data_IF_357947873577
#
_entry.id   IF_357947873577
#
_cell.length_a   1.000
_cell.length_b   1.000
_cell.length_c   1.000
_cell.angle_alpha   90.00
_cell.angle_beta   90.00
_cell.angle_gamma   90.00
#
_symmetry.space_group_name_H-M   'P 1'
#
loop_
_entity.id
_entity.type
_entity.pdbx_description
1 polymer ?
#
# COMPACT_ATOMS: atom_id res chain seq x y z
N UNK A 1 10.13 -31.74 8.09
CA UNK A 1 9.65 -30.40 7.16
C UNK A 1 10.91 -29.78 6.34
N UNK A 2 11.12 -29.88 5.05
CA UNK A 2 11.86 -29.16 4.19
C UNK A 2 12.01 -27.39 4.52
N UNK A 3 13.30 -26.98 4.36
CA UNK A 3 13.45 -25.34 4.64
C UNK A 3 12.69 -24.40 4.32
N UNK A 4 12.02 -24.96 3.06
CA UNK A 4 11.00 -24.30 2.52
C UNK A 4 9.83 -23.87 2.71
N UNK A 5 9.42 -25.60 3.84
CA UNK A 5 7.89 -25.35 4.43
C UNK A 5 8.23 -24.68 5.62
N UNK A 6 9.03 -24.60 6.24
CA UNK A 6 9.90 -23.46 7.14
C UNK A 6 9.91 -22.43 7.26
N UNK A 7 9.88 -21.54 5.52
CA UNK A 7 9.97 -20.35 5.43
C UNK A 7 8.65 -19.76 4.98
N UNK A 8 7.60 -20.83 4.27
CA UNK A 8 6.26 -20.88 4.10
C UNK A 8 5.47 -20.63 5.57
N UNK A 9 5.73 -21.18 6.28
CA UNK A 9 5.22 -21.28 7.98
C UNK A 9 5.49 -20.07 8.34
N UNK A 10 6.76 -19.42 8.44
CA UNK A 10 7.05 -18.22 9.12
C UNK A 10 6.45 -16.98 8.13
N UNK A 11 6.45 -16.94 7.03
CA UNK A 11 5.59 -15.93 6.52
C UNK A 11 4.27 -15.39 6.42
N UNK A 12 3.70 -16.78 7.53
CA UNK A 12 1.95 -16.19 8.14
C UNK A 12 1.55 -15.50 9.11
N UNK A 13 2.79 -15.06 9.69
CA UNK A 13 3.36 -13.86 10.46
C UNK A 13 3.21 -12.50 10.15
N UNK A 14 3.28 -12.86 8.70
CA UNK A 14 3.70 -11.20 8.06
C UNK A 14 2.41 -10.79 7.54
N UNK A 15 1.52 -10.48 8.35
CA UNK A 15 -0.39 -10.31 8.14
C UNK A 15 -0.95 -8.84 8.61
N UNK A 16 -1.60 -8.06 8.49
CA UNK A 16 -2.52 -6.90 8.69
C UNK A 16 -3.51 -7.53 9.32
N UNK A 17 -3.83 -8.62 9.43
CA UNK A 17 -5.62 -8.64 9.77
C UNK A 17 -5.33 -8.79 11.66
N UNK A 18 -6.30 -8.32 11.85
CA UNK A 18 -6.32 -8.09 13.43
C UNK A 18 -5.60 -7.06 13.99
N UNK A 19 -4.84 -6.22 13.49
CA UNK A 19 -3.65 -4.92 13.82
C UNK A 19 -3.69 -4.57 13.08
N UNK A 20 -4.93 -3.60 11.93
CA UNK A 20 -4.29 -2.30 11.27
C UNK A 20 -5.13 -1.75 11.81
N UNK A 21 -5.69 -1.56 13.00
CA UNK A 21 -6.74 -0.86 13.91
C UNK A 21 -5.53 -0.05 14.69
N UNK A 22 -4.42 -0.54 14.98
CA UNK A 22 -3.38 -0.11 16.17
C UNK A 22 -2.48 0.84 14.91
N UNK A 23 -3.04 1.43 13.72
CA UNK A 23 -2.18 1.95 12.96
C UNK A 23 -3.26 3.84 13.39
N UNK A 24 -2.65 4.26 14.15
CA UNK A 24 -3.07 5.76 14.82
C UNK A 24 -3.17 7.21 14.28
N UNK A 25 -2.19 7.22 12.90
CA UNK A 25 -1.59 8.35 12.19
C UNK A 25 -2.07 8.30 11.05
N UNK A 26 -2.42 9.77 10.33
CA UNK A 26 -2.88 9.48 8.79
C UNK A 26 -2.60 8.67 8.10
N UNK A 27 -2.35 7.76 7.26
CA UNK A 27 -2.25 6.77 6.28
C UNK A 27 -2.76 6.97 5.04
N UNK A 28 -1.61 7.15 4.24
CA UNK A 28 -1.87 7.17 2.65
C UNK A 28 -1.99 5.56 2.24
N UNK A 29 -2.41 5.02 1.32
CA UNK A 29 -2.04 3.68 1.42
C UNK A 29 -2.54 4.35 -0.92
N UNK A 30 -1.34 3.01 -1.29
CA UNK A 30 -1.17 3.27 -2.78
C UNK A 30 -1.26 1.60 -3.09
N UNK A 31 -2.23 2.27 -4.51
CA UNK A 31 -2.28 0.76 -5.33
C UNK A 31 -1.99 1.25 -6.77
N UNK A 32 -1.73 -0.36 -7.28
CA UNK A 32 -1.22 -0.03 -9.04
C UNK A 32 -1.72 -1.11 -9.98
N UNK A 33 -2.80 -0.71 -10.61
CA UNK A 33 -3.97 -0.98 -11.29
C UNK A 33 -3.05 -2.38 -11.74
N UNK A 34 -2.21 -2.44 -12.17
CA UNK A 34 -1.40 -4.06 -12.59
C UNK A 34 -0.42 -4.82 -11.89
N UNK A 35 -0.43 -4.28 -10.24
CA UNK A 35 0.16 -5.15 -9.15
C UNK A 35 -0.55 -6.61 -9.32
N UNK A 36 0.60 -7.17 -9.75
CA UNK A 36 0.54 -9.19 -9.51
C UNK A 36 0.59 -9.63 -8.25
N UNK A 37 1.12 -8.92 -7.18
CA UNK A 37 1.54 -9.28 -5.94
C UNK A 37 0.25 -9.08 -4.89
N UNK A 38 0.07 -7.81 -4.72
CA UNK A 38 -1.14 -7.85 -4.10
C UNK A 38 -2.21 -7.09 -4.26
N UNK A 39 -2.70 -7.53 -5.47
CA UNK A 39 -4.33 -7.28 -5.96
C UNK A 39 -5.38 -7.24 -5.01
N UNK A 40 -6.26 -6.28 -4.76
CA UNK A 40 -6.91 -5.82 -3.73
C UNK A 40 -6.59 -5.95 -1.91
N UNK A 41 -5.37 -6.06 -1.77
CA UNK A 41 -5.09 -6.13 -0.24
C UNK A 41 -4.92 -4.63 -0.31
N UNK A 42 -4.29 -3.02 -0.83
CA UNK A 42 -4.73 -1.87 -0.49
C UNK A 42 -5.63 -1.31 -0.16
N UNK A 43 -6.85 -1.79 -0.81
CA UNK A 43 -8.67 -1.70 -0.54
C UNK A 43 -8.68 -2.04 1.11
N UNK A 44 -8.13 -3.87 1.24
CA UNK A 44 -8.57 -4.30 2.17
C UNK A 44 -8.54 -3.51 3.38
N UNK A 45 -6.57 -3.74 3.35
CA UNK A 45 -6.14 -2.97 3.94
C UNK A 45 -6.60 -1.16 4.78
N UNK A 46 -7.01 -0.34 3.25
CA UNK A 46 -7.53 0.64 3.97
C UNK A 46 -9.26 0.42 4.78
N UNK A 47 -10.03 -0.48 4.37
CA UNK A 47 -10.94 -0.80 4.70
C UNK A 47 -11.01 -0.61 6.16
N UNK A 48 -9.87 -1.55 6.76
CA UNK A 48 -9.64 -2.08 8.21
C UNK A 48 -8.94 -0.69 8.69
N UNK A 49 -8.08 0.24 7.99
CA UNK A 49 -7.75 1.39 9.12
C UNK A 49 -8.93 2.48 10.12
N UNK A 50 -8.63 2.78 11.09
CA UNK A 50 -9.70 3.14 11.71
C UNK A 50 -9.43 5.02 11.93
N UNK A 51 -8.06 5.26 11.47
CA UNK A 51 -7.20 6.76 11.34
C UNK A 51 -8.25 7.46 10.00
N UNK A 52 -7.51 8.59 10.09
CA UNK A 52 -7.81 9.58 8.90
C UNK A 52 -6.69 8.99 7.71
N UNK A 53 -7.19 8.75 6.86
CA UNK A 53 -6.85 7.66 5.39
C UNK A 53 -7.44 7.75 4.22
N UNK A 54 -6.51 8.04 3.55
CA UNK A 54 -6.43 7.90 1.94
C UNK A 54 -6.13 6.89 0.89
N UNK A 55 -6.42 6.71 -0.15
CA UNK A 55 -5.94 5.61 -1.13
C UNK A 55 -5.92 6.19 -2.39
N UNK A 56 -5.14 6.37 -3.26
CA UNK A 56 -4.82 6.66 -4.53
C UNK A 56 -4.06 5.51 -5.15
N UNK A 57 -5.30 5.06 -6.68
CA UNK A 57 -5.08 4.23 -7.75
C UNK A 57 -3.85 4.65 -8.49
N UNK A 58 -2.76 4.02 -8.80
CA UNK A 58 -2.16 4.47 -9.75
C UNK A 58 -2.75 3.66 -11.21
N UNK A 59 -2.70 4.74 -12.63
CA UNK A 59 -3.57 3.88 -13.35
C UNK A 59 -2.03 3.34 -14.53
N UNK A 60 -2.73 2.56 -15.25
CA UNK A 60 -1.78 1.95 -16.40
C UNK A 60 -1.35 3.08 -17.76
N UNK A 61 -3.10 3.45 -17.65
CA UNK A 61 -2.72 4.99 -18.87
C UNK A 61 -1.82 6.09 -18.46
N UNK A 62 -1.50 6.68 -16.93
CA UNK A 62 -0.31 7.32 -16.15
C UNK A 62 0.75 6.54 -16.22
N UNK A 63 0.67 5.18 -17.12
CA UNK A 63 2.38 4.84 -16.91
C UNK A 63 3.02 4.03 -15.72
N UNK A 64 1.65 4.24 -14.91
CA UNK A 64 2.04 4.14 -13.53
C UNK A 64 1.61 3.15 -12.74
N UNK A 65 0.86 1.59 -13.76
CA UNK A 65 0.38 0.44 -12.74
C UNK A 65 1.07 -0.14 -12.45
N UNK A 66 2.01 -0.33 -13.06
CA UNK A 66 3.18 -1.97 -12.79
C UNK A 66 3.60 -1.47 -10.86
N UNK A 67 4.30 -2.88 -10.56
CA UNK A 67 4.70 -2.86 -9.11
C UNK A 67 5.16 -1.83 -8.56
N UNK A 68 5.16 -0.94 -7.57
CA UNK A 68 5.79 -0.04 -7.12
C UNK A 68 5.72 1.63 -7.72
N UNK A 69 4.82 1.20 -8.86
CA UNK A 69 4.26 2.49 -9.91
C UNK A 69 5.92 2.40 -10.69
N UNK A 70 6.68 1.05 -10.87
CA UNK A 70 7.50 1.60 -11.57
C UNK A 70 7.15 2.01 -13.27
N UNK A 71 7.76 2.86 -13.90
CA UNK A 71 7.94 3.59 -15.06
C UNK A 71 7.26 4.91 -14.88
N UNK A 72 6.93 5.39 -13.77
CA UNK A 72 6.00 7.01 -13.17
C UNK A 72 6.55 6.97 -11.93
N UNK A 73 7.89 7.16 -11.40
CA UNK A 73 8.55 7.66 -9.74
C UNK A 73 8.21 9.40 -9.88
N UNK A 74 8.21 9.89 -11.43
CA UNK A 74 8.06 11.10 -10.77
C UNK A 74 6.76 11.47 -10.33
N UNK A 75 5.58 10.65 -10.84
CA UNK A 75 4.44 10.73 -10.33
C UNK A 75 3.93 10.20 -9.30
N UNK A 76 4.35 9.27 -9.03
CA UNK A 76 4.64 8.58 -8.07
C UNK A 76 5.02 9.50 -6.56
N UNK A 77 5.90 10.09 -6.85
CA UNK A 77 6.91 11.30 -5.70
C UNK A 77 5.70 12.48 -5.63
N UNK A 78 5.38 13.12 -6.73
CA UNK A 78 4.40 13.91 -7.04
C UNK A 78 3.05 13.75 -6.08
N UNK A 79 2.71 12.95 -6.19
CA UNK A 79 1.20 12.72 -5.30
C UNK A 79 1.45 12.51 -3.81
N UNK A 80 2.49 11.52 -3.53
CA UNK A 80 3.13 11.39 -2.10
C UNK A 80 3.23 12.77 -1.19
N UNK A 81 4.40 13.01 -2.13
CA UNK A 81 5.16 14.76 -1.68
C UNK A 81 3.49 15.56 -1.24
N UNK A 82 2.78 16.14 -2.45
CA UNK A 82 1.81 16.72 -1.96
C UNK A 82 0.37 15.81 -1.03
N UNK A 83 0.53 14.41 -0.58
CA UNK A 83 -0.15 14.47 0.79
C UNK A 83 0.30 14.32 1.57
N UNK A 84 2.08 14.44 1.60
CA UNK A 84 2.44 14.84 2.61
C UNK A 84 2.30 15.98 2.90
N UNK A 85 2.32 17.27 2.21
CA UNK A 85 2.46 18.65 2.41
C UNK A 85 0.98 19.07 3.37
N UNK A 86 0.15 17.90 2.73
CA UNK A 86 -1.26 18.59 3.11
C UNK A 86 -1.64 17.86 4.38
N UNK A 87 -1.02 17.27 5.00
CA UNK A 87 -1.07 16.53 6.17
C UNK A 87 0.14 16.75 7.44
N UNK A 88 1.05 17.11 7.28
CA UNK A 88 2.31 17.93 7.68
C UNK A 88 2.37 19.72 7.44
N UNK A 89 1.22 19.97 7.09
CA UNK A 89 1.28 21.60 6.93
C UNK A 89 0.41 21.88 7.99
N UNK A 90 1.34 22.54 8.88
CA UNK A 90 0.73 23.47 10.35
C UNK A 90 -1.04 24.04 10.48
#
# INVERSE_FOLDING_TARGET
MSDFDQLVKASEAYTMVGIADRITCPTLVLDAENDQFFKGQPQRLLDQLTCKKELILFREEEGAGEHCHEGAVFLFHQRTFDWLDAVLAA
#
